data_IF_702593448573
#
_entry.id   IF_702593448573
#
_cell.length_a   1.000
_cell.length_b   1.000
_cell.length_c   1.000
_cell.angle_alpha   90.00
_cell.angle_beta   90.00
_cell.angle_gamma   90.00
#
_symmetry.space_group_name_H-M   'P 1'
#
loop_
_entity.id
_entity.type
_entity.pdbx_description
1 polymer ?
#
# COMPACT_ATOMS: atom_id res chain seq x y z
N UNK A 1 -35.43 33.07 -20.42
CA UNK A 1 -34.20 33.50 -19.55
C UNK A 1 -34.72 33.26 -18.10
N UNK A 2 -36.01 33.11 -17.61
CA UNK A 2 -36.44 32.86 -16.12
C UNK A 2 -36.99 31.49 -15.94
N UNK A 3 -37.42 30.82 -17.12
CA UNK A 3 -37.99 29.63 -16.92
C UNK A 3 -37.52 28.03 -17.06
N UNK A 4 -36.63 28.18 -17.67
CA UNK A 4 -34.75 26.97 -17.67
C UNK A 4 -34.35 27.03 -16.33
N UNK A 5 -34.39 27.58 -15.24
CA UNK A 5 -33.67 27.56 -14.24
C UNK A 5 -34.21 26.65 -13.06
N UNK A 6 -35.70 26.53 -13.13
CA UNK A 6 -36.21 26.10 -12.32
C UNK A 6 -36.15 24.40 -11.88
N UNK A 7 -35.90 23.69 -13.41
CA UNK A 7 -35.80 22.07 -13.92
C UNK A 7 -34.82 21.25 -13.38
N UNK A 8 -33.78 22.16 -13.33
CA UNK A 8 -31.88 21.82 -13.09
C UNK A 8 -31.81 21.77 -11.33
N UNK A 9 -32.97 22.31 -10.43
CA UNK A 9 -32.82 21.59 -9.02
C UNK A 9 -33.70 20.39 -8.20
N UNK A 10 -34.54 20.44 -9.30
CA UNK A 10 -35.52 19.30 -9.30
C UNK A 10 -34.91 17.61 -8.78
N UNK A 11 -33.70 17.53 -9.38
CA UNK A 11 -32.95 16.19 -9.64
C UNK A 11 -31.45 16.25 -8.81
N UNK A 12 -31.10 16.99 -7.86
CA UNK A 12 -30.30 16.48 -6.82
C UNK A 12 -30.74 15.04 -6.02
N UNK A 13 -30.45 13.99 -5.87
CA UNK A 13 -30.85 13.07 -4.91
C UNK A 13 -30.74 13.37 -3.01
N UNK A 14 -31.72 12.81 -2.73
CA UNK A 14 -31.88 13.86 -1.25
C UNK A 14 -30.30 13.30 -0.44
N UNK A 15 -29.36 14.79 -1.04
CA UNK A 15 -28.77 15.13 0.00
C UNK A 15 -29.54 15.31 1.34
N UNK A 16 -29.60 13.81 2.40
CA UNK A 16 -29.70 13.57 3.62
C UNK A 16 -28.34 14.63 4.05
N UNK A 17 -28.58 15.80 4.85
CA UNK A 17 -27.25 16.38 5.24
C UNK A 17 -27.14 15.62 6.55
N UNK A 18 -26.56 14.70 6.81
CA UNK A 18 -26.35 13.96 7.72
C UNK A 18 -25.33 15.11 8.93
N UNK A 19 -26.24 15.69 9.31
CA UNK A 19 -25.66 16.25 10.74
C UNK A 19 -24.92 15.08 11.56
N UNK A 20 -23.81 15.56 12.27
CA UNK A 20 -22.38 14.63 12.90
C UNK A 20 -23.90 14.45 13.83
N UNK A 21 -23.70 13.22 14.66
CA UNK A 21 -24.35 13.27 16.09
C UNK A 21 -23.76 13.42 17.14
N UNK A 22 -25.11 13.87 17.92
CA UNK A 22 -24.48 14.43 19.04
C UNK A 22 -23.69 13.60 19.87
N UNK A 23 -22.46 14.07 19.56
CA UNK A 23 -21.05 13.81 20.26
C UNK A 23 -20.15 13.35 19.32
N UNK A 24 -20.09 13.85 18.31
CA UNK A 24 -18.76 13.89 17.31
C UNK A 24 -18.31 15.31 16.81
N UNK A 25 -17.46 15.34 16.85
CA UNK A 25 -16.63 16.85 15.83
C UNK A 25 -16.49 16.84 14.40
N UNK A 26 -16.89 17.92 13.73
CA UNK A 26 -17.21 18.04 11.98
C UNK A 26 -15.73 17.35 11.40
N UNK A 27 -14.53 17.75 12.15
CA UNK A 27 -13.12 17.00 11.67
C UNK A 27 -13.11 14.70 11.92
N UNK A 28 -13.64 14.45 13.22
CA UNK A 28 -13.87 13.32 13.59
C UNK A 28 -15.28 12.49 13.13
N UNK A 29 -16.23 13.22 12.85
CA UNK A 29 -17.48 12.86 11.78
C UNK A 29 -16.69 12.09 11.04
N UNK A 30 -16.65 13.28 9.98
CA UNK A 30 -15.70 13.40 8.33
C UNK A 30 -14.68 11.84 8.60
N UNK A 31 -13.65 11.91 9.40
CA UNK A 31 -12.48 11.11 9.61
C UNK A 31 -13.13 9.93 9.83
N UNK A 32 -13.99 9.12 10.83
CA UNK A 32 -14.98 7.97 11.11
C UNK A 32 -15.51 7.70 10.04
N UNK A 33 -16.53 8.78 9.28
CA UNK A 33 -17.43 8.97 7.70
C UNK A 33 -16.42 8.58 6.69
N UNK A 34 -15.21 8.57 6.71
CA UNK A 34 -14.05 8.58 5.98
C UNK A 34 -13.90 7.15 5.56
N UNK A 35 -13.62 6.60 7.20
CA UNK A 35 -13.42 4.98 8.03
C UNK A 35 -14.26 4.23 7.28
N UNK A 36 -15.89 4.69 7.54
CA UNK A 36 -16.75 3.62 7.64
C UNK A 36 -16.85 3.74 5.76
N UNK A 37 -17.18 4.99 5.55
CA UNK A 37 -17.23 4.71 3.62
C UNK A 37 -16.05 4.18 2.86
N UNK A 38 -14.69 4.26 3.54
CA UNK A 38 -13.72 2.87 3.15
C UNK A 38 -14.38 1.71 3.56
N UNK A 39 -14.53 1.02 5.08
CA UNK A 39 -15.19 -0.22 4.86
C UNK A 39 -16.17 -0.90 4.19
N UNK A 40 -17.08 0.41 3.74
CA UNK A 40 -18.38 -0.14 2.73
C UNK A 40 -18.13 0.01 1.82
N UNK A 41 -17.05 0.77 1.01
CA UNK A 41 -16.90 0.29 -0.41
C UNK A 41 -16.93 1.86 -1.05
N UNK A 42 -17.03 2.76 -0.14
CA UNK A 42 -17.08 4.04 -1.16
C UNK A 42 -16.15 4.85 -0.89
N UNK A 43 -15.09 4.76 -1.73
CA UNK A 43 -13.86 5.43 -2.04
C UNK A 43 -14.25 6.70 -2.02
N UNK A 44 -14.92 7.45 -3.04
CA UNK A 44 -15.10 8.57 -3.21
C UNK A 44 -15.25 9.80 -1.59
N UNK A 45 -16.39 9.13 -1.44
CA UNK A 45 -17.22 9.71 -0.44
C UNK A 45 -15.80 9.54 0.89
N UNK A 46 -15.03 8.54 0.89
CA UNK A 46 -14.29 8.47 1.73
C UNK A 46 -12.69 9.20 1.87
N UNK A 47 -12.55 9.74 0.44
CA UNK A 47 -10.77 10.87 0.02
C UNK A 47 -11.95 11.98 0.32
N UNK A 48 -13.29 12.45 -0.40
CA UNK A 48 -13.78 13.90 0.50
C UNK A 48 -13.97 14.10 1.65
N UNK A 49 -14.48 12.69 2.61
CA UNK A 49 -14.23 13.10 3.91
C UNK A 49 -12.71 13.02 5.00
N UNK A 50 -11.55 12.76 4.03
CA UNK A 50 -10.56 12.36 4.41
C UNK A 50 -9.75 14.24 4.41
N UNK A 51 -10.53 14.70 2.85
CA UNK A 51 -9.73 15.84 2.45
C UNK A 51 -10.84 17.17 3.36
N UNK A 52 -11.93 16.75 3.57
CA UNK A 52 -12.74 17.32 5.07
C UNK A 52 -11.97 17.78 6.25
N UNK A 53 -11.82 16.30 6.90
CA UNK A 53 -10.66 16.56 7.79
C UNK A 53 -9.19 16.75 7.81
N UNK A 54 -8.61 16.93 6.40
CA UNK A 54 -7.44 17.16 6.67
C UNK A 54 -7.88 19.08 6.46
N UNK A 55 -8.54 19.59 5.85
CA UNK A 55 -8.82 20.66 6.05
C UNK A 55 -9.38 21.43 7.18
N UNK A 56 -10.27 20.71 7.84
CA UNK A 56 -10.89 21.25 8.93
C UNK A 56 -9.35 21.26 10.50
N UNK A 57 -8.26 20.39 9.74
CA UNK A 57 -7.06 20.01 10.77
C UNK A 57 -6.31 21.37 9.77
N UNK A 58 -5.81 21.69 8.88
CA UNK A 58 -5.59 22.96 8.45
C UNK A 58 -5.97 24.27 8.78
N UNK A 59 -7.32 24.36 9.14
CA UNK A 59 -7.98 25.25 9.95
C UNK A 59 -8.15 25.06 11.75
N UNK A 60 -7.46 24.11 12.78
CA UNK A 60 -7.34 24.19 13.68
C UNK A 60 -6.19 24.86 13.41
N UNK A 61 -4.82 24.65 12.99
CA UNK A 61 -3.63 25.34 13.35
C UNK A 61 -3.64 26.58 12.99
N UNK A 62 -4.39 27.22 11.90
CA UNK A 62 -4.69 28.96 12.38
C UNK A 62 -5.22 29.06 13.30
N UNK A 63 -6.90 28.94 13.60
CA UNK A 63 -7.57 29.31 14.23
C UNK A 63 -7.92 28.66 15.76
N UNK A 64 -7.39 28.07 16.70
CA UNK A 64 -7.53 27.25 17.60
C UNK A 64 -8.29 27.18 18.68
N UNK A 65 -8.64 28.41 18.92
CA UNK A 65 -9.69 29.08 19.52
C UNK A 65 -11.66 28.67 18.73
N UNK A 66 -11.11 28.71 17.23
CA UNK A 66 -12.78 28.31 16.05
C UNK A 66 -12.95 26.86 16.04
N UNK A 67 -11.88 26.16 16.78
CA UNK A 67 -11.90 24.64 16.18
C UNK A 67 -12.89 24.39 17.51
N UNK A 68 -13.08 24.53 18.73
CA UNK A 68 -13.67 24.41 19.20
C UNK A 68 -15.00 24.40 19.54
N UNK A 69 -15.68 25.23 18.59
CA UNK A 69 -17.08 25.23 17.75
C UNK A 69 -17.38 24.62 16.93
N UNK A 70 -15.94 24.17 16.47
CA UNK A 70 -16.30 22.80 15.54
C UNK A 70 -16.17 21.21 15.99
N UNK A 71 -16.22 21.12 17.46
CA UNK A 71 -16.28 20.14 17.67
C UNK A 71 -16.99 20.16 18.89
N UNK A 72 -17.72 18.45 19.19
CA UNK A 72 -18.42 18.64 20.51
C UNK A 72 -17.94 18.05 21.13
N UNK A 73 -16.66 17.60 21.07
CA UNK A 73 -14.95 16.80 21.52
C UNK A 73 -14.85 18.10 22.67
N UNK A 74 -14.45 17.47 23.93
CA UNK A 74 -14.30 18.05 24.64
C UNK A 74 -13.30 19.01 24.42
N UNK A 75 -12.34 20.15 24.92
CA UNK A 75 -11.20 20.98 24.56
C UNK A 75 -10.12 19.86 24.62
N UNK A 76 -9.67 19.28 26.12
CA UNK A 76 -8.91 18.23 26.79
C UNK A 76 -8.85 16.82 25.32
N UNK A 77 -9.55 16.53 24.01
CA UNK A 77 -9.49 15.48 23.27
C UNK A 77 -8.85 16.06 22.32
N UNK A 78 -9.06 17.10 21.80
CA UNK A 78 -8.36 17.63 20.47
C UNK A 78 -7.50 17.44 20.43
N UNK A 79 -5.77 17.13 21.44
CA UNK A 79 -4.72 16.70 21.08
C UNK A 79 -4.84 15.67 20.41
N UNK A 80 -5.32 14.65 21.25
CA UNK A 80 -5.53 13.13 20.54
C UNK A 80 -6.10 13.14 19.33
N UNK A 81 -7.17 13.63 18.57
CA UNK A 81 -7.28 13.69 17.26
C UNK A 81 -6.58 14.75 16.40
N UNK A 82 -6.14 15.05 16.58
CA UNK A 82 -5.22 15.80 15.98
C UNK A 82 -3.43 15.36 15.78
N UNK A 83 -3.44 14.80 16.75
CA UNK A 83 -2.36 13.21 17.00
C UNK A 83 -2.82 12.70 16.16
N UNK A 84 -3.77 11.77 15.68
CA UNK A 84 -4.20 11.03 14.66
C UNK A 84 -3.94 11.20 13.20
N UNK A 85 -5.11 12.27 13.00
CA UNK A 85 -5.01 12.82 11.56
C UNK A 85 -3.23 13.78 11.15
N UNK A 86 -2.28 13.37 12.06
CA UNK A 86 -1.31 13.65 12.04
C UNK A 86 -0.65 12.25 11.51
N UNK A 87 -0.91 11.06 12.01
CA UNK A 87 -0.10 9.71 11.73
C UNK A 87 -1.04 9.09 10.53
N UNK A 88 -2.22 9.49 9.85
CA UNK A 88 -2.71 9.38 8.59
C UNK A 88 -2.46 10.26 7.64
N UNK A 89 -1.62 11.34 7.63
CA UNK A 89 -1.40 12.34 6.46
C UNK A 89 0.17 11.55 6.61
N UNK A 90 0.91 11.60 7.51
CA UNK A 90 2.20 11.18 7.93
C UNK A 90 2.06 9.54 6.75
N UNK A 91 1.18 8.62 7.16
CA UNK A 91 1.34 7.50 6.17
C UNK A 91 0.99 7.44 4.96
N UNK A 92 -0.08 8.84 4.55
CA UNK A 92 0.26 9.09 2.99
C UNK A 92 1.08 9.24 2.48
N UNK A 93 1.54 10.27 3.16
CA UNK A 93 2.94 11.14 2.60
C UNK A 93 3.99 9.83 2.01
N UNK A 94 4.22 9.10 3.23
CA UNK A 94 5.25 8.45 3.03
C UNK A 94 4.89 7.10 1.93
N UNK A 95 3.87 6.34 1.89
CA UNK A 95 3.91 5.43 1.01
C UNK A 95 2.58 5.81 -0.55
N UNK A 96 2.44 6.28 -0.32
CA UNK A 96 1.34 6.62 -1.83
C UNK A 96 2.11 7.87 -2.47
N UNK A 97 2.58 8.85 -1.36
CA UNK A 97 3.21 10.38 -2.21
C UNK A 97 4.69 10.20 -2.48
N UNK A 98 5.68 9.01 -1.39
CA UNK A 98 6.61 8.81 -1.79
C UNK A 98 7.28 9.87 -0.72
N UNK A 99 6.82 10.61 -0.16
CA UNK A 99 7.29 11.91 0.87
C UNK A 99 7.62 11.04 1.93
N UNK A 100 8.71 10.70 2.12
CA UNK A 100 9.11 9.74 3.82
C UNK A 100 9.60 11.16 4.60
N UNK A 101 10.12 12.34 4.07
CA UNK A 101 10.35 13.51 4.74
C UNK A 101 9.66 14.11 5.38
N UNK A 102 8.26 14.12 5.10
CA UNK A 102 7.15 15.09 5.39
C UNK A 102 6.42 13.63 6.34
N UNK A 103 6.50 12.62 6.08
CA UNK A 103 5.95 11.69 6.66
C UNK A 103 6.94 11.38 8.14
N UNK A 104 8.13 11.66 8.53
CA UNK A 104 8.61 12.43 9.28
C UNK A 104 8.61 13.13 10.01
N UNK A 105 8.19 13.85 9.63
CA UNK A 105 7.43 15.76 10.33
C UNK A 105 6.31 15.35 10.68
N UNK A 106 5.61 14.65 10.14
CA UNK A 106 3.82 14.66 10.83
C UNK A 106 4.00 13.47 11.80
N UNK A 107 4.70 12.06 11.76
CA UNK A 107 4.72 11.59 13.20
C UNK A 107 5.30 12.17 14.10
N UNK A 108 6.56 12.97 13.94
CA UNK A 108 7.33 13.22 14.63
C UNK A 108 5.68 14.84 15.94
N UNK A 109 4.90 15.49 14.90
CA UNK A 109 3.76 16.14 15.20
C UNK A 109 2.85 15.44 16.22
N UNK A 110 2.88 14.14 15.65
CA UNK A 110 1.80 13.44 16.42
C UNK A 110 2.40 12.96 17.83
N UNK A 111 3.57 12.83 17.46
CA UNK A 111 4.64 12.12 19.31
C UNK A 111 4.28 13.51 20.09
N UNK A 112 4.52 15.00 19.85
CA UNK A 112 4.77 15.94 20.57
C UNK A 112 2.94 16.09 20.89
N UNK A 113 1.99 15.89 19.54
CA UNK A 113 0.82 16.64 20.03
C UNK A 113 -0.21 15.58 21.20
N UNK A 114 0.57 14.02 20.88
CA UNK A 114 0.00 13.06 21.89
C UNK A 114 0.45 13.24 23.33
N UNK A 115 -0.80 13.34 24.28
CA UNK A 115 -0.10 13.42 25.89
C UNK A 115 -0.01 12.21 26.10
N UNK A 116 -0.34 11.40 25.53
CA UNK A 116 0.11 10.05 25.69
C UNK A 116 0.08 9.15 24.10
N UNK A 117 1.50 9.41 23.62
CA UNK A 117 1.77 9.17 21.81
C UNK A 117 1.42 7.25 21.82
N UNK A 118 0.90 7.26 20.75
CA UNK A 118 0.86 5.77 19.97
C UNK A 118 2.37 4.98 20.00
N UNK A 119 2.71 3.74 20.14
CA UNK A 119 3.77 3.08 19.79
C UNK A 119 3.75 3.57 18.08
N UNK A 120 2.68 3.28 17.17
CA UNK A 120 2.31 3.11 15.97
C UNK A 120 3.20 4.88 15.28
N UNK A 121 3.36 5.74 16.24
CA UNK A 121 3.90 7.33 15.99
C UNK A 121 5.41 7.11 15.77
N UNK A 122 5.83 6.73 16.87
CA UNK A 122 6.94 6.21 16.94
C UNK A 122 7.84 4.94 15.66
N UNK A 123 7.13 4.01 15.50
CA UNK A 123 7.35 3.00 14.42
C UNK A 123 7.59 3.97 12.98
N UNK A 124 6.42 5.07 13.16
CA UNK A 124 6.19 5.50 11.62
C UNK A 124 7.21 6.84 11.72
N UNK A 125 7.92 7.01 12.46
CA UNK A 125 9.16 8.14 12.47
C UNK A 125 10.18 7.05 12.31
N UNK A 126 10.33 5.99 12.87
CA UNK A 126 11.39 4.88 12.40
C UNK A 126 11.40 4.56 10.91
N UNK A 127 10.24 4.18 10.34
CA UNK A 127 10.48 3.44 9.17
C UNK A 127 10.23 4.66 8.06
N UNK A 128 9.75 5.72 8.34
CA UNK A 128 10.32 6.86 7.13
C UNK A 128 11.93 7.57 7.28
N UNK A 129 12.20 7.32 8.18
CA UNK A 129 13.63 7.79 8.60
C UNK A 129 14.63 6.91 7.77
N UNK A 130 14.28 5.47 8.08
CA UNK A 130 14.88 4.38 7.19
C UNK A 130 14.78 4.89 5.40
N UNK A 131 13.16 5.23 4.97
CA UNK A 131 12.80 5.32 3.94
C UNK A 131 13.30 6.30 3.23
N UNK A 132 14.04 7.62 4.16
CA UNK A 132 14.48 8.55 3.36
C UNK A 132 16.06 8.50 3.49
N UNK A 133 16.61 7.64 3.44
CA UNK A 133 18.01 6.80 3.11
C UNK A 133 18.50 7.62 4.41
N UNK A 134 17.88 7.70 5.65
CA UNK A 134 18.98 8.55 6.63
C UNK A 134 19.48 7.37 7.84
N UNK A 135 19.29 6.20 7.78
CA UNK A 135 19.72 4.77 7.95
C UNK A 135 19.37 4.45 8.78
N UNK A 136 19.49 2.61 10.10
CA UNK A 136 18.99 2.06 10.32
C UNK A 136 19.16 3.09 11.45
N UNK A 137 20.21 3.55 11.95
CA UNK A 137 20.68 4.13 13.11
C UNK A 137 20.15 4.94 13.90
N UNK A 138 19.22 6.19 12.97
CA UNK A 138 18.81 7.13 13.12
C UNK A 138 17.59 6.78 13.72
N UNK A 139 16.93 5.82 12.48
CA UNK A 139 15.35 4.87 13.16
C UNK A 139 15.26 4.22 14.64
N UNK A 140 16.52 3.55 14.76
CA UNK A 140 16.70 2.37 15.75
C UNK A 140 15.79 3.13 17.21
N UNK A 141 16.15 4.20 17.71
CA UNK A 141 16.03 5.02 18.89
C UNK A 141 13.97 4.79 18.98
N UNK A 142 13.79 5.21 17.94
CA UNK A 142 12.30 5.49 17.79
C UNK A 142 11.77 3.86 17.62
N UNK A 143 12.13 2.89 16.85
CA UNK A 143 11.43 1.52 16.86
C UNK A 143 11.91 0.85 18.79
N UNK A 144 12.72 1.47 18.77
CA UNK A 144 12.95 0.94 20.58
C UNK A 144 12.10 1.49 21.66
N UNK A 145 11.60 2.73 21.02
CA UNK A 145 10.49 3.57 22.03
C UNK A 145 9.49 2.76 21.59
N UNK A 146 9.15 2.92 20.71
CA UNK A 146 7.84 1.80 19.96
C UNK A 146 7.50 0.38 20.62
N UNK A 147 8.85 -0.17 20.46
CA UNK A 147 8.99 -1.42 21.00
C UNK A 147 8.50 -1.62 22.68
N UNK A 148 9.01 -0.40 23.28
CA UNK A 148 9.06 -0.82 24.85
C UNK A 148 6.97 -0.14 25.06
N UNK A 149 6.76 0.56 24.80
CA UNK A 149 5.05 0.84 24.95
C UNK A 149 4.10 -0.28 24.83
N UNK A 150 4.53 -1.40 24.01
CA UNK A 150 3.37 -2.57 23.50
C UNK A 150 2.17 -2.36 23.47
N UNK A 151 1.55 -2.88 22.67
CA UNK A 151 0.09 -2.88 22.06
C UNK A 151 -0.37 -4.06 21.01
N UNK A 152 -1.76 -3.29 20.58
CA UNK A 152 -2.36 -4.66 20.00
C UNK A 152 -1.35 -4.73 18.10
N UNK A 153 -0.79 -4.04 17.79
CA UNK A 153 0.77 -3.98 16.47
C UNK A 153 1.98 -4.39 17.71
N UNK A 154 2.16 -4.24 18.69
CA UNK A 154 3.42 -4.98 19.49
C UNK A 154 4.43 -5.88 18.11
N UNK A 155 3.87 -6.60 18.07
CA UNK A 155 4.46 -7.53 16.62
C UNK A 155 5.51 -6.50 15.68
N UNK A 156 4.97 -6.00 15.29
CA UNK A 156 5.55 -5.51 13.96
C UNK A 156 6.31 -4.29 14.40
N UNK A 157 6.33 -3.68 15.35
CA UNK A 157 7.83 -2.82 16.20
C UNK A 157 8.65 -3.34 16.53
N UNK A 158 8.47 -4.68 17.18
CA UNK A 158 9.28 -5.42 17.71
C UNK A 158 10.37 -6.37 16.42
N UNK A 159 9.50 -6.04 15.23
CA UNK A 159 10.06 -7.24 14.38
C UNK A 159 11.15 -5.70 13.61
N UNK A 160 10.62 -4.53 13.32
CA UNK A 160 11.38 -3.41 13.01
C UNK A 160 12.38 -3.38 13.65
N UNK A 161 12.29 -2.96 14.88
CA UNK A 161 13.07 -3.20 16.02
C UNK A 161 14.35 -4.04 16.01
N UNK A 162 13.86 -5.27 15.64
CA UNK A 162 14.87 -6.53 15.93
C UNK A 162 15.91 -6.36 13.99
N UNK A 163 15.18 -5.72 13.07
CA UNK A 163 15.83 -5.73 11.52
C UNK A 163 16.64 -4.82 11.89
N UNK A 164 16.32 -3.21 12.54
CA UNK A 164 17.04 -2.38 12.54
C UNK A 164 18.75 -2.67 13.73
N UNK A 165 18.36 -3.32 14.62
CA UNK A 165 19.14 -3.95 15.35
C UNK A 165 20.44 -4.69 14.62
N UNK A 166 19.94 -6.01 13.86
CA UNK A 166 20.62 -6.41 13.22
C UNK A 166 21.61 -5.59 11.94
N UNK A 167 21.14 -4.97 11.28
CA UNK A 167 21.69 -3.76 10.65
C UNK A 167 22.49 -3.09 11.42
N UNK A 168 22.23 -2.62 12.49
CA UNK A 168 23.37 -1.93 12.81
C UNK A 168 24.29 -2.63 13.58
N UNK A 169 24.56 -3.76 13.80
CA UNK A 169 25.84 -4.69 14.29
C UNK A 169 25.57 -5.24 15.84
N UNK A 170 23.62 -4.63 16.36
CA UNK A 170 23.68 -5.17 17.68
C UNK A 170 23.14 -6.80 17.26
N UNK A 171 23.30 -7.77 16.75
CA UNK A 171 23.26 -8.96 16.76
C UNK A 171 22.17 -9.88 17.73
N UNK A 172 23.19 -9.91 18.86
CA UNK A 172 22.46 -10.42 20.23
C UNK A 172 21.42 -9.85 20.52
N UNK A 173 21.03 -9.06 20.73
CA UNK A 173 20.08 -8.94 20.99
C UNK A 173 18.83 -8.47 20.02
N UNK A 174 19.10 -8.61 18.70
CA UNK A 174 18.26 -8.92 17.62
C UNK A 174 17.68 -10.21 17.85
N UNK A 175 19.03 -11.34 18.15
CA UNK A 175 18.01 -12.23 18.12
C UNK A 175 16.98 -13.05 19.05
N UNK A 176 17.64 -12.23 20.22
CA UNK A 176 16.49 -12.69 21.37
C UNK A 176 15.05 -11.71 21.25
N UNK A 177 14.85 -10.46 20.44
CA UNK A 177 13.65 -10.40 19.72
C UNK A 177 12.79 -11.17 19.13
N UNK A 178 13.44 -11.67 17.95
CA UNK A 178 13.27 -12.50 17.06
C UNK A 178 12.77 -14.06 17.21
N UNK A 179 13.84 -14.39 18.27
CA UNK A 179 13.20 -15.78 18.85
C UNK A 179 12.18 -16.01 19.73
N UNK A 180 11.89 -14.94 20.32
CA UNK A 180 10.40 -14.45 21.13
C UNK A 180 9.24 -14.33 19.87
N UNK A 181 9.40 -13.46 19.09
CA UNK A 181 8.59 -13.35 17.73
C UNK A 181 7.97 -14.97 16.93
N UNK A 182 9.15 -15.62 17.02
CA UNK A 182 9.22 -17.04 16.37
C UNK A 182 8.29 -17.89 17.04
N UNK A 183 8.30 -17.62 18.98
CA UNK A 183 7.13 -18.87 19.44
C UNK A 183 6.38 -17.61 19.80
N UNK A 184 5.81 -16.58 19.47
CA UNK A 184 4.50 -16.32 19.84
C UNK A 184 3.83 -16.76 18.26
N UNK A 185 2.62 -15.92 18.04
CA UNK A 185 1.50 -16.51 16.90
C UNK A 185 1.41 -16.23 15.20
N UNK A 186 0.70 -16.65 14.46
CA UNK A 186 1.65 -17.34 13.41
C UNK A 186 2.07 -15.61 12.66
N UNK A 187 1.27 -14.42 12.96
CA UNK A 187 1.55 -13.00 12.00
C UNK A 187 3.07 -13.29 13.13
N UNK A 188 3.79 -13.17 13.92
CA UNK A 188 5.21 -12.74 13.85
C UNK A 188 5.85 -14.10 13.58
N UNK A 189 5.40 -14.77 13.42
CA UNK A 189 6.66 -16.07 13.03
C UNK A 189 6.69 -16.29 11.23
N UNK A 190 5.56 -15.26 10.33
CA UNK A 190 5.69 -14.92 9.24
C UNK A 190 6.51 -13.84 9.03
N UNK A 191 6.12 -12.91 10.07
CA UNK A 191 7.41 -11.91 10.02
C UNK A 191 9.18 -12.20 10.08
N UNK A 192 9.06 -13.17 10.94
CA UNK A 192 10.47 -13.55 11.42
C UNK A 192 11.27 -14.42 10.45
N UNK A 193 10.03 -15.29 9.69
CA UNK A 193 10.28 -16.31 8.65
C UNK A 193 10.66 -15.69 7.20
N UNK A 194 9.67 -14.50 6.92
CA UNK A 194 10.46 -13.49 5.79
C UNK A 194 11.38 -12.92 5.88
N UNK A 195 11.79 -12.34 7.39
CA UNK A 195 13.54 -11.85 7.05
C UNK A 195 14.39 -12.54 7.15
N UNK A 196 14.28 -13.79 7.64
CA UNK A 196 15.28 -14.82 7.34
C UNK A 196 15.40 -15.10 5.60
N UNK A 197 14.06 -14.99 5.13
CA UNK A 197 14.50 -15.15 3.44
C UNK A 197 14.62 -14.38 3.00
N UNK A 198 14.34 -12.78 3.23
CA UNK A 198 15.32 -11.68 2.66
C UNK A 198 16.75 -11.57 2.97
N UNK A 199 16.77 -11.40 3.98
CA UNK A 199 18.07 -11.53 4.45
C UNK A 199 19.11 -12.14 4.03
N UNK A 200 18.94 -13.52 3.86
CA UNK A 200 19.43 -14.41 3.02
C UNK A 200 19.91 -14.00 1.72
N UNK A 201 19.04 -13.53 0.78
CA UNK A 201 18.94 -13.52 -0.48
C UNK A 201 19.91 -11.95 -1.04
N UNK A 202 19.58 -11.11 0.13
CA UNK A 202 20.07 -9.60 0.36
C UNK A 202 21.00 -9.19 1.13
N UNK A 203 22.01 -10.65 1.06
CA UNK A 203 23.34 -10.58 2.04
C UNK A 203 24.58 -9.90 1.64
N UNK A 204 24.50 -9.79 0.06
CA UNK A 204 25.86 -9.00 -0.19
C UNK A 204 25.56 -7.22 -0.38
N UNK A 205 24.39 -7.13 -0.35
CA UNK A 205 23.99 -5.55 -0.43
C UNK A 205 22.22 -5.33 -0.10
N UNK A 206 22.42 -5.32 1.28
CA UNK A 206 20.86 -5.15 2.78
C UNK A 206 20.44 -3.88 2.66
N UNK A 207 21.17 -2.59 2.17
CA UNK A 207 20.54 -1.65 2.92
C UNK A 207 20.58 -0.80 1.90
N UNK A 208 20.65 -0.88 0.30
CA UNK A 208 20.35 -0.49 -1.08
C UNK A 208 19.03 -1.06 -1.30
N UNK A 209 19.28 -2.34 -1.17
CA UNK A 209 17.58 -3.02 -1.97
C UNK A 209 16.92 -3.61 -0.28
N UNK A 210 16.58 -2.38 0.25
CA UNK A 210 15.57 -2.47 1.66
C UNK A 210 14.52 -1.42 1.68
N UNK A 211 13.44 -1.67 0.88
CA UNK A 211 13.17 0.13 1.08
C UNK A 211 11.52 0.03 1.71
N UNK A 212 10.79 0.97 1.67
CA UNK A 212 9.72 0.64 2.85
C UNK A 212 8.33 1.36 2.68
N UNK A 213 8.26 2.08 1.05
CA UNK A 213 6.77 2.89 0.82
C UNK A 213 6.28 1.98 -0.54
N UNK A 214 5.15 1.90 -0.73
CA UNK A 214 4.79 1.06 -2.04
C UNK A 214 5.14 2.27 -3.35
N UNK A 215 4.70 3.36 -2.97
CA UNK A 215 5.72 4.44 -4.21
C UNK A 215 6.67 4.17 -4.55
N UNK A 216 7.62 3.87 -3.72
CA UNK A 216 8.99 4.26 -4.19
C UNK A 216 9.61 2.55 -4.44
N UNK A 217 8.80 2.14 -4.29
CA UNK A 217 9.18 0.31 -4.77
C UNK A 217 8.60 0.80 -6.61
N UNK A 218 7.63 0.98 -6.41
CA UNK A 218 7.03 1.24 -7.96
C UNK A 218 7.93 2.10 -8.84
N UNK A 219 8.38 3.21 -8.30
CA UNK A 219 9.56 3.94 -9.15
C UNK A 219 10.64 3.30 -9.16
N UNK A 220 11.06 2.26 -8.36
CA UNK A 220 12.24 1.24 -8.78
C UNK A 220 12.26 0.10 -9.62
N UNK A 221 10.64 -0.28 -9.60
CA UNK A 221 10.47 -1.47 -10.66
C UNK A 221 10.03 -0.93 -11.74
N UNK A 222 9.78 0.33 -12.13
CA UNK A 222 9.72 1.29 -13.12
C UNK A 222 10.88 1.64 -13.71
N UNK A 223 12.02 2.07 -12.91
CA UNK A 223 12.98 2.60 -13.26
C UNK A 223 14.31 1.36 -14.09
N UNK A 224 13.97 0.36 -13.02
CA UNK A 224 14.72 -0.67 -13.77
C UNK A 224 13.96 -1.78 -14.95
N UNK A 225 12.59 -1.22 -15.76
CA UNK A 225 11.78 -1.78 -16.86
C UNK A 225 11.74 -0.64 -17.79
N UNK A 226 12.69 0.25 -17.52
CA UNK A 226 12.93 1.62 -18.07
C UNK A 226 13.07 1.00 -20.05
N UNK A 227 13.58 0.34 -20.03
CA UNK A 227 14.70 -0.06 -21.69
C UNK A 227 13.63 -0.79 -22.17
N UNK A 228 12.80 -1.83 -21.76
CA UNK A 228 11.32 -2.61 -21.89
C UNK A 228 10.58 -1.68 -22.20
N UNK A 229 10.35 -0.49 -21.56
CA UNK A 229 8.73 0.05 -21.80
C UNK A 229 9.51 1.44 -23.02
N UNK A 230 10.88 1.82 -22.95
CA UNK A 230 11.12 2.22 -23.75
C UNK A 230 10.82 1.76 -25.28
N UNK A 231 11.68 0.59 -25.58
CA UNK A 231 11.20 -0.83 -26.02
C UNK A 231 9.90 -0.43 -26.99
N UNK A 232 8.54 -0.30 -25.98
CA UNK A 232 7.41 -0.37 -26.24
C UNK A 232 7.00 -2.07 -25.46
N UNK A 233 7.15 -2.26 -24.70
CA UNK A 233 6.82 -3.70 -24.02
C UNK A 233 5.37 -3.20 -23.45
N UNK A 234 4.29 -4.26 -22.86
CA UNK A 234 3.34 -4.07 -22.09
C UNK A 234 3.41 -3.77 -20.80
N UNK A 235 2.43 -3.31 -20.05
CA UNK A 235 2.67 -2.80 -18.51
C UNK A 235 1.20 -3.06 -18.45
N UNK A 236 1.44 -3.84 -16.90
CA UNK A 236 0.45 -4.68 -16.72
C UNK A 236 0.20 -4.39 -15.02
N UNK A 237 -1.25 -4.28 -14.49
CA UNK A 237 -1.27 -4.32 -13.28
C UNK A 237 -2.38 -5.64 -13.45
N UNK A 238 -2.37 -6.55 -11.97
CA UNK A 238 -3.54 -7.53 -11.77
C UNK A 238 -3.82 -7.49 -10.60
N UNK A 239 -4.86 -7.24 -10.17
CA UNK A 239 -5.50 -6.94 -9.27
C UNK A 239 -5.32 -5.05 -8.99
N UNK A 240 -6.70 -4.31 -9.07
CA UNK A 240 -6.49 -2.73 -9.28
C UNK A 240 -7.75 -2.51 -8.47
N UNK A 241 -8.73 -3.19 -7.85
CA UNK A 241 -9.40 -2.57 -6.82
C UNK A 241 -9.78 -1.29 -7.00
N UNK A 242 -9.93 -0.27 -6.68
CA UNK A 242 -10.17 0.80 -6.54
C UNK A 242 -8.98 1.98 -7.29
N UNK A 243 -8.36 1.58 -7.24
CA UNK A 243 -6.97 1.97 -8.17
C UNK A 243 -5.89 2.88 -7.59
N UNK A 244 -5.48 2.37 -6.38
CA UNK A 244 -4.54 3.32 -5.69
C UNK A 244 -2.89 3.08 -6.29
N UNK A 245 -2.77 1.74 -6.54
CA UNK A 245 -1.29 1.57 -7.38
C UNK A 245 -1.44 1.67 -8.76
N UNK A 246 -2.86 1.49 -9.25
CA UNK A 246 -2.67 2.07 -10.62
C UNK A 246 -2.70 3.52 -10.75
N UNK A 247 -3.33 4.35 -9.64
CA UNK A 247 -2.66 5.93 -9.90
C UNK A 247 -1.00 6.10 -10.13
N UNK A 248 -0.58 5.87 -8.71
CA UNK A 248 0.40 5.78 -8.68
C UNK A 248 1.64 5.68 -9.87
N UNK A 249 1.34 4.11 -10.72
CA UNK A 249 1.69 3.64 -12.26
C UNK A 249 1.40 4.53 -12.92
N UNK A 250 -0.17 5.44 -13.31
CA UNK A 250 -0.13 6.66 -13.87
C UNK A 250 0.40 8.05 -13.39
N UNK A 251 0.62 8.06 -12.45
CA UNK A 251 1.50 9.62 -12.12
C UNK A 251 3.09 8.92 -12.63
N UNK A 252 3.63 8.21 -12.24
CA UNK A 252 5.00 7.69 -12.25
C UNK A 252 5.44 7.57 -13.83
N UNK A 253 4.97 6.94 -14.79
CA UNK A 253 4.84 6.39 -16.39
C UNK A 253 4.65 7.39 -17.10
N UNK A 254 5.22 7.70 -18.26
CA UNK A 254 5.06 8.98 -19.37
C UNK A 254 3.30 8.86 -19.57
N UNK A 255 3.10 9.69 -19.98
CA UNK A 255 1.65 9.75 -20.46
C UNK A 255 1.31 8.64 -21.47
N UNK A 256 2.16 9.13 -22.14
CA UNK A 256 1.77 8.42 -24.12
C UNK A 256 1.52 6.94 -23.78
N UNK A 257 2.31 6.02 -22.64
CA UNK A 257 1.94 5.07 -22.51
C UNK A 257 0.61 4.06 -22.20
N UNK A 258 0.69 2.79 -22.52
CA UNK A 258 -0.63 2.54 -22.56
C UNK A 258 -0.40 1.77 -21.38
N UNK A 259 -0.91 1.85 -20.17
CA UNK A 259 -1.14 0.75 -18.63
C UNK A 259 -2.88 -0.32 -18.97
N UNK A 260 -2.09 -1.24 -18.72
CA UNK A 260 -3.29 -2.65 -18.93
C UNK A 260 -3.94 -2.79 -17.44
N UNK A 261 -4.61 -2.50 -16.93
CA UNK A 261 -5.13 -2.97 -16.02
C UNK A 261 -6.46 -4.29 -16.08
N UNK A 262 -6.22 -5.44 -14.62
CA UNK A 262 -7.07 -6.63 -14.80
C UNK A 262 -7.69 -6.69 -13.38
N UNK A 263 -9.29 -6.58 -13.28
CA UNK A 263 -9.17 -7.00 -12.43
C UNK A 263 -11.22 -7.38 -12.81
N UNK A 264 -11.35 -8.44 -11.64
CA UNK A 264 -13.51 -8.12 -11.73
C UNK A 264 -14.25 -7.07 -10.84
N UNK A 265 -13.55 -6.17 -10.02
CA UNK A 265 -13.99 -4.80 -9.66
C UNK A 265 -15.32 -5.66 -8.41
N UNK A 266 -15.38 -6.79 -8.28
CA UNK A 266 -16.50 -7.77 -7.59
C UNK A 266 -15.55 -8.12 -6.41
N UNK A 267 -14.21 -8.43 -6.35
CA UNK A 267 -13.93 -8.88 -5.13
C UNK A 267 -13.28 -9.99 -5.13
N UNK A 268 -12.47 -10.20 -3.90
CA UNK A 268 -11.40 -11.95 -4.46
C UNK A 268 -12.84 -12.92 -4.90
N UNK A 269 -12.72 -14.12 -5.53
CA UNK A 269 -13.29 -15.29 -5.99
C UNK A 269 -13.19 -15.90 -4.72
N UNK A 270 -12.50 -15.79 -4.29
CA UNK A 270 -12.70 -16.87 -2.67
C UNK A 270 -11.76 -16.34 -1.59
N UNK A 271 -11.86 -17.38 -0.52
CA UNK A 271 -12.00 -16.70 0.39
C UNK A 271 -9.80 -16.43 0.84
N UNK A 272 -9.50 -15.81 1.50
CA UNK A 272 -8.02 -15.81 1.60
C UNK A 272 -7.52 -15.20 2.94
N UNK A 273 -7.19 -16.59 3.79
CA UNK A 273 -7.01 -16.30 4.87
C UNK A 273 -8.17 -16.00 5.73
N UNK A 274 -8.32 -14.72 6.90
CA UNK A 274 -9.40 -14.13 7.20
C UNK A 274 -10.32 -13.35 6.08
N UNK A 275 -10.04 -13.16 4.99
CA UNK A 275 -10.55 -12.45 3.82
C UNK A 275 -11.95 -13.05 3.52
N UNK A 276 -12.81 -12.86 3.13
CA UNK A 276 -14.06 -13.79 2.44
C UNK A 276 -13.97 -12.92 0.89
N UNK A 277 -14.69 -14.48 0.49
CA UNK A 277 -15.14 -13.87 -1.02
C UNK A 277 -15.62 -12.71 -0.76
N UNK A 278 -15.40 -11.55 -1.90
CA UNK A 278 -15.93 -10.61 -2.21
C UNK A 278 -15.23 -9.15 -1.09
N UNK A 279 -14.11 -9.49 -0.91
CA UNK A 279 -13.42 -8.73 -0.01
C UNK A 279 -12.92 -7.79 -1.38
N UNK A 280 -12.33 -6.43 -1.17
CA UNK A 280 -11.70 -5.80 -1.84
C UNK A 280 -12.68 -5.21 -3.01
N UNK A 281 -14.19 -5.78 -2.93
CA UNK A 281 -14.76 -5.30 -4.57
C UNK A 281 -14.89 -3.45 -4.49
N UNK A 282 -14.99 -3.02 -5.96
CA UNK A 282 -15.45 -1.62 -5.77
C UNK A 282 -16.77 -1.84 -6.62
N UNK A 283 -17.39 -2.49 -5.96
CA UNK A 283 -19.20 -2.73 -6.23
C UNK A 283 -19.24 -2.71 -7.71
N UNK A 284 -18.41 -3.97 -8.52
CA UNK A 284 -18.67 -3.91 -9.80
C UNK A 284 -17.92 -2.93 -10.43
N UNK A 285 -17.32 -1.84 -10.33
CA UNK A 285 -17.59 -0.52 -10.85
C UNK A 285 -15.96 -0.21 -11.07
N UNK A 286 -15.84 -0.21 -12.04
CA UNK A 286 -14.22 0.79 -13.01
C UNK A 286 -14.28 2.10 -12.03
N UNK A 287 -13.29 2.44 -11.69
CA UNK A 287 -12.67 3.63 -11.29
C UNK A 287 -12.36 4.61 -12.55
N UNK A 288 -12.48 6.08 -12.22
CA UNK A 288 -12.00 6.54 -13.35
C UNK A 288 -10.90 6.79 -13.38
N UNK A 289 -10.16 6.45 -14.51
CA UNK A 289 -8.77 7.00 -14.95
C UNK A 289 -8.41 7.37 -16.22
N UNK A 290 -7.10 7.83 -16.36
CA UNK A 290 -6.81 8.73 -17.13
C UNK A 290 -6.81 8.08 -18.66
N UNK A 291 -7.15 8.67 -19.99
CA UNK A 291 -7.33 8.54 -21.31
C UNK A 291 -5.95 7.06 -21.64
N UNK A 292 -4.96 6.43 -20.85
CA UNK A 292 -3.86 6.55 -21.27
C UNK A 292 -4.09 4.78 -20.40
N UNK A 293 -4.78 4.33 -19.32
CA UNK A 293 -5.47 3.26 -18.73
C UNK A 293 -6.21 2.80 -19.43
N UNK A 294 -5.92 1.07 -19.86
CA UNK A 294 -7.12 0.13 -20.48
C UNK A 294 -7.41 -0.80 -19.88
N UNK A 295 -8.89 -1.21 -19.02
CA UNK A 295 -9.26 -1.94 -18.11
C UNK A 295 -9.63 -2.57 -18.61
N UNK A 296 -9.28 -3.85 -18.31
CA UNK A 296 -9.93 -5.81 -18.57
C UNK A 296 -10.49 -6.29 -17.28
N UNK A 297 -12.53 -5.76 -17.56
CA UNK A 297 -12.91 -6.69 -16.50
C UNK A 297 -12.95 -8.08 -16.66
N UNK A 298 -13.08 -8.87 -15.39
CA UNK A 298 -13.10 -10.23 -15.67
C UNK A 298 -12.32 -11.26 -14.76
N UNK A 299 -12.78 -11.85 -14.42
CA UNK A 299 -11.37 -13.30 -14.11
C UNK A 299 -9.98 -12.98 -14.82
N UNK A 300 -8.64 -13.60 -14.60
CA UNK A 300 -7.87 -13.83 -15.08
C UNK A 300 -7.89 -14.60 -16.30
N UNK A 301 -8.43 -15.67 -15.86
CA UNK A 301 -8.20 -17.03 -17.00
C UNK A 301 -8.89 -16.48 -18.44
N UNK A 302 -10.38 -15.71 -18.47
CA UNK A 302 -10.60 -15.16 -19.03
C UNK A 302 -10.33 -14.00 -20.20
N UNK A 303 -9.97 -13.31 -19.18
CA UNK A 303 -9.53 -12.03 -19.69
C UNK A 303 -8.54 -11.37 -20.23
N UNK A 304 -7.12 -12.33 -19.59
CA UNK A 304 -5.85 -12.23 -20.39
C UNK A 304 -5.90 -13.07 -21.50
N UNK A 305 -6.21 -14.07 -21.69
CA UNK A 305 -6.50 -15.10 -22.68
C UNK A 305 -7.04 -13.90 -24.03
N UNK A 306 -7.89 -13.51 -23.97
CA UNK A 306 -8.87 -12.65 -24.82
C UNK A 306 -7.39 -11.58 -25.31
N UNK A 307 -7.74 -10.61 -24.51
CA UNK A 307 -6.32 -9.68 -24.42
C UNK A 307 -5.56 -9.84 -25.45
N UNK A 308 -4.36 -10.97 -24.87
CA UNK A 308 -3.45 -11.17 -25.91
C UNK A 308 -3.54 -11.48 -27.15
N UNK A 309 -4.43 -11.91 -27.48
CA UNK A 309 -4.70 -12.02 -29.08
C UNK A 309 -5.21 -10.33 -29.78
N UNK A 310 -5.38 -9.33 -29.15
CA UNK A 310 -5.48 -8.14 -29.57
C UNK A 310 -4.12 -7.56 -30.64
N UNK A 311 -4.38 -7.41 -31.56
CA UNK A 311 -3.70 -6.94 -32.38
C UNK A 311 -2.25 -5.99 -31.82
N UNK A 312 -2.71 -5.17 -31.13
CA UNK A 312 -1.96 -3.65 -30.72
C UNK A 312 -0.68 -4.64 -29.54
N UNK A 313 -1.36 -5.89 -29.15
CA UNK A 313 -0.48 -6.37 -27.95
C UNK A 313 0.03 -8.14 -27.85
N UNK A 314 -0.43 -8.39 -29.11
CA UNK A 314 -0.73 -9.93 -30.12
C UNK A 314 1.09 -10.20 -29.91
N UNK A 315 1.85 -9.51 -29.88
CA UNK A 315 3.62 -9.39 -30.02
C UNK A 315 4.52 -8.71 -29.44
N UNK A 316 3.90 -7.92 -28.19
CA UNK A 316 4.92 -6.95 -27.89
C UNK A 316 5.35 -8.15 -26.37
N UNK A 317 6.54 -8.17 -25.92
CA UNK A 317 7.12 -8.73 -24.49
C UNK A 317 6.10 -8.10 -23.77
N UNK A 318 6.35 -8.76 -22.24
CA UNK A 318 5.77 -7.84 -21.28
C UNK A 318 7.21 -7.08 -20.68
N UNK A 319 6.91 -5.52 -20.29
CA UNK A 319 8.28 -4.88 -19.81
C UNK A 319 8.05 -5.17 -18.49
N UNK A 320 6.79 -4.78 -17.76
CA UNK A 320 6.55 -4.48 -16.16
C UNK A 320 5.33 -4.92 -16.27
N UNK A 321 4.84 -6.03 -14.85
CA UNK A 321 3.88 -5.74 -14.38
C UNK A 321 3.95 -6.00 -12.81
N UNK A 322 2.83 -5.13 -12.37
CA UNK A 322 3.00 -5.11 -10.67
C UNK A 322 1.22 -6.33 -10.46
N UNK A 323 1.91 -7.61 -10.07
CA UNK A 323 1.32 -8.81 -9.33
C UNK A 323 0.74 -8.28 -8.25
N UNK A 324 -0.38 -7.64 -7.76
CA UNK A 324 -1.31 -7.91 -6.76
C UNK A 324 -2.37 -8.44 -6.89
N UNK A 325 -2.38 -9.87 -6.61
CA UNK A 325 -3.75 -11.01 -6.83
C UNK A 325 -4.07 -11.50 -5.33
N UNK A 326 -2.92 -11.58 -4.53
CA UNK A 326 -3.52 -11.76 -3.00
C UNK A 326 -3.19 -13.78 -3.12
N UNK A 327 -4.26 -14.08 -3.65
CA UNK A 327 -4.39 -15.52 -4.24
C UNK A 327 -3.43 -16.02 -4.95
N UNK A 328 -3.32 -17.25 -4.26
CA UNK A 328 -2.11 -18.15 -5.05
C UNK A 328 -2.30 -18.83 -6.83
N UNK A 329 -3.96 -18.83 -6.58
CA UNK A 329 -4.46 -19.61 -7.87
C UNK A 329 -4.87 -18.24 -8.72
N UNK A 330 -5.13 -17.11 -9.12
CA UNK A 330 -4.82 -16.12 -9.49
C UNK A 330 -3.73 -15.85 -10.02
N UNK A 331 -2.52 -15.72 -8.96
CA UNK A 331 -0.70 -15.32 -9.63
C UNK A 331 -0.29 -16.52 -10.57
N UNK A 332 -0.96 -17.62 -10.42
CA UNK A 332 -0.53 -18.80 -10.75
C UNK A 332 -1.18 -18.74 -12.54
N UNK A 333 -2.33 -18.66 -12.39
CA UNK A 333 -3.28 -18.07 -13.68
C UNK A 333 -2.12 -17.09 -14.83
N UNK A 334 -2.12 -15.89 -14.04
CA UNK A 334 -1.28 -14.40 -14.32
C UNK A 334 0.20 -14.99 -15.06
N UNK A 335 0.98 -15.68 -14.46
CA UNK A 335 2.18 -16.10 -14.86
C UNK A 335 1.83 -17.29 -15.56
N UNK A 336 1.13 -17.96 -16.09
CA UNK A 336 0.79 -19.47 -17.04
C UNK A 336 0.28 -18.83 -18.18
N UNK A 337 -0.09 -17.75 -18.18
CA UNK A 337 -0.83 -17.19 -19.15
C UNK A 337 0.36 -15.60 -19.89
N UNK A 338 0.94 -15.34 -19.31
CA UNK A 338 2.10 -14.23 -19.19
C UNK A 338 3.33 -15.11 -19.78
N UNK A 339 3.35 -16.28 -19.81
CA UNK A 339 4.12 -16.94 -20.17
C UNK A 339 5.09 -16.54 -21.41
N UNK A 340 4.14 -16.02 -22.57
CA UNK A 340 4.78 -16.39 -23.87
C UNK A 340 5.18 -15.38 -24.32
N UNK A 341 5.27 -14.39 -23.01
CA UNK A 341 5.58 -12.75 -22.93
C UNK A 341 6.98 -12.34 -22.12
N UNK A 342 7.18 -13.14 -21.25
CA UNK A 342 8.18 -12.95 -20.25
C UNK A 342 9.49 -13.20 -20.80
N UNK A 343 10.46 -12.41 -20.92
CA UNK A 343 11.79 -12.09 -21.37
C UNK A 343 12.55 -11.66 -20.69
N UNK A 344 13.79 -12.41 -20.70
CA UNK A 344 14.90 -11.33 -20.34
C UNK A 344 14.90 -9.95 -19.99
N UNK A 345 14.76 -9.40 -19.07
CA UNK A 345 14.56 -7.45 -18.90
C UNK A 345 13.51 -7.72 -18.20
N UNK A 346 12.18 -8.32 -18.27
CA UNK A 346 10.97 -8.52 -17.49
C UNK A 346 11.75 -8.25 -16.26
N UNK A 347 10.53 -7.11 -15.88
CA UNK A 347 10.15 -6.68 -14.18
C UNK A 347 9.49 -7.28 -13.65
N UNK A 348 8.90 -7.96 -12.82
CA UNK A 348 7.42 -8.02 -11.74
C UNK A 348 8.04 -7.41 -10.39
N UNK A 349 6.77 -6.80 -10.57
CA UNK A 349 6.79 -6.82 -8.75
C UNK A 349 5.61 -7.83 -8.21
N UNK A 350 5.61 -7.95 -6.95
CA UNK A 350 4.86 -8.91 -5.78
C UNK A 350 4.22 -7.72 -5.25
N UNK A 351 2.94 -7.54 -4.95
CA UNK A 351 2.60 -6.54 -4.07
C UNK A 351 2.39 -7.65 -2.20
N UNK A 352 1.83 -8.87 -2.53
CA UNK A 352 1.91 -9.79 -1.01
C UNK A 352 2.57 -10.77 -1.24
N UNK A 353 4.16 -10.46 -1.42
CA UNK A 353 4.94 -11.24 -1.35
C UNK A 353 5.83 -11.92 0.33
N UNK A 354 5.98 -11.60 1.27
CA UNK A 354 6.26 -11.75 2.41
C UNK A 354 5.45 -10.75 3.45
N UNK A 355 5.76 -11.25 4.82
CA UNK A 355 5.75 -10.30 5.68
C UNK A 355 4.39 -10.46 6.42
N UNK A 356 3.92 -11.64 5.70
CA UNK A 356 2.02 -12.01 6.00
C UNK A 356 2.03 -13.57 6.79
N UNK A 357 1.37 -14.16 7.51
CA UNK A 357 1.44 -15.08 7.84
C UNK A 357 1.36 -16.66 7.14
N UNK A 358 0.55 -16.46 5.89
CA UNK A 358 0.87 -17.08 5.04
C UNK A 358 1.55 -17.22 4.17
N UNK A 359 2.57 -16.29 3.42
CA UNK A 359 3.31 -15.62 2.55
C UNK A 359 4.17 -17.07 1.74
N UNK A 360 4.39 -17.85 2.06
CA UNK A 360 4.80 -18.63 1.43
C UNK A 360 3.71 -20.17 0.67
N UNK A 361 2.81 -19.41 0.61
CA UNK A 361 1.43 -20.49 0.19
C UNK A 361 0.90 -19.95 -1.07
N UNK A 362 1.02 -18.25 -0.97
CA UNK A 362 0.52 -17.66 -2.11
C UNK A 362 1.09 -16.53 -3.19
N UNK A 363 1.20 -15.53 -3.80
CA UNK A 363 1.96 -15.11 -4.74
C UNK A 363 3.17 -15.64 -4.70
N UNK A 364 4.44 -15.89 -3.60
CA UNK A 364 5.39 -16.47 -3.56
C UNK A 364 5.68 -17.97 -3.44
N UNK A 365 4.21 -18.70 -4.10
CA UNK A 365 4.07 -20.25 -4.34
C UNK A 365 4.10 -20.06 -5.99
N UNK A 366 3.32 -19.41 -5.81
CA UNK A 366 3.28 -19.56 -7.49
C UNK A 366 3.91 -18.78 -8.34
N UNK A 367 4.70 -18.05 -8.12
CA UNK A 367 6.11 -17.66 -8.67
C UNK A 367 7.42 -18.79 -8.51
N UNK A 368 7.43 -19.27 -7.49
CA UNK A 368 8.69 -20.56 -7.27
C UNK A 368 7.95 -21.83 -8.02
N UNK A 369 6.87 -21.71 -8.33
CA UNK A 369 6.35 -23.04 -9.42
C UNK A 369 6.75 -22.53 -10.29
N UNK A 370 5.79 -20.99 -10.60
CA UNK A 370 6.25 -20.74 -12.06
C UNK A 370 7.67 -20.63 -12.63
N UNK A 371 8.75 -20.62 -12.09
CA UNK A 371 10.11 -20.45 -12.25
C UNK A 371 10.51 -21.90 -12.78
N UNK A 372 10.19 -22.71 -11.57
CA UNK A 372 10.37 -23.99 -11.95
C UNK A 372 9.82 -24.50 -12.88
N UNK A 373 8.74 -24.42 -13.39
CA UNK A 373 7.83 -25.21 -14.59
C UNK A 373 8.58 -24.61 -15.90
N UNK A 374 8.31 -23.16 -16.32
CA UNK A 374 9.07 -22.59 -17.28
C UNK A 374 10.53 -22.28 -17.42
N UNK A 375 11.65 -22.98 -16.17
CA UNK A 375 12.97 -22.66 -16.56
C UNK A 375 13.25 -21.07 -16.69
N UNK A 376 12.99 -19.88 -15.70
CA UNK A 376 13.07 -19.23 -15.89
C UNK A 376 14.23 -18.68 -14.82
N UNK A 377 15.26 -18.02 -15.31
CA UNK A 377 16.47 -17.26 -14.43
C UNK A 377 15.67 -16.29 -14.31
N UNK A 378 16.23 -15.23 -12.68
CA UNK A 378 15.93 -14.33 -12.51
C UNK A 378 16.97 -13.76 -11.37
N UNK A 379 16.81 -12.51 -11.16
CA UNK A 379 17.31 -12.07 -9.73
C UNK A 379 16.03 -11.20 -9.14
N UNK A 380 16.20 -11.18 -7.54
CA UNK A 380 15.78 -10.28 -6.46
C UNK A 380 16.68 -8.57 -6.67
N UNK A 381 15.62 -7.92 -6.89
CA UNK A 381 16.56 -6.32 -7.10
C UNK A 381 16.44 -5.75 -5.56
N UNK A 382 15.06 -5.66 -5.06
CA UNK A 382 14.82 -5.35 -4.02
C UNK A 382 13.08 -5.78 -3.25
N UNK A 383 13.72 -5.48 -2.03
CA UNK A 383 12.29 -5.65 -1.30
C UNK A 383 11.54 -4.95 -0.35
N UNK A 384 10.65 -4.63 0.02
CA UNK A 384 9.45 -3.73 1.09
C UNK A 384 9.28 -4.91 2.47
N UNK A 385 9.50 -4.62 3.48
CA UNK A 385 8.94 -5.35 4.14
C UNK A 385 7.97 -5.25 5.22
N UNK A 386 7.70 -3.48 4.72
CA UNK A 386 6.32 -2.76 5.61
C UNK A 386 5.29 -2.89 4.42
N UNK A 387 5.77 -2.66 2.70
CA UNK A 387 4.44 -2.85 1.77
C UNK A 387 4.25 -4.26 1.45
N UNK A 388 5.24 -5.03 1.72
CA UNK A 388 5.29 -6.65 1.87
C UNK A 388 6.54 -7.10 0.25
N UNK A 389 7.14 -6.04 -0.66
CA UNK A 389 6.63 -6.50 -1.93
C UNK A 389 7.93 -6.61 -2.11
N UNK A 390 8.22 -7.69 -3.51
CA UNK A 390 9.34 -7.89 -3.95
C UNK A 390 9.32 -7.33 -5.48
N UNK A 391 10.46 -6.76 -5.74
CA UNK A 391 11.06 -6.65 -7.49
C UNK A 391 11.99 -8.10 -7.62
N UNK A 392 11.50 -8.39 -8.88
CA UNK A 392 12.32 -9.55 -9.44
C UNK A 392 12.33 -9.08 -11.18
N UNK A 393 13.75 -9.34 -11.39
CA UNK A 393 14.04 -9.10 -12.96
C UNK A 393 14.36 -10.65 -13.93
N UNK A 394 13.82 -10.50 -15.18
CA UNK A 394 14.01 -12.10 -15.37
C UNK A 394 15.72 -11.56 -16.16
N UNK A 395 16.29 -12.51 -15.88
CA UNK A 395 17.42 -12.92 -16.76
C UNK A 395 17.74 -13.54 -18.17
#
# INVERSE_FOLDING_TARGET
MAETLNELEAMSPPTKSFTSPSGFNNADWEFEMGKYSESNGNFRSSLSHFHAAAVLYCSLLQHPRAFQYTSSHNASSLPSVLAYSCVRLAHLSHDALGDSMAGVRLYQDAVEIDGSPSPVSYDGVGTCIEASGLGPERALPYYEKARRMGGARGGNSAFHCAVAMERTGRQQEAREILDRMRKGGMGERGLVDSWGYVRWHMRNDMDTNLHRGTREMLELAIGEAKDGIEGGGMICEFGVSRGRSMRMLEEILPKERVIYGFDTFEGLPEAWGDEKAGTYTAGGKIPNFGSNVRIRQGLFDDSIKVWLKEKDVSRLPLAFANIDCDLYSSTSSVLSQLQPRIVPGTILIFDEYICHPTWRNDEFRAWREAVKRFGWSYEYIAFSLTSKQAIVRIL
#
